data_IF_473924071680
#
_entry.id   IF_473924071680
#
_cell.length_a   1.000
_cell.length_b   1.000
_cell.length_c   1.000
_cell.angle_alpha   90.00
_cell.angle_beta   90.00
_cell.angle_gamma   90.00
#
_symmetry.space_group_name_H-M   'P 1'
#
loop_
_entity.id
_entity.type
_entity.pdbx_description
1 polymer ?
#
# COMPACT_ATOMS: atom_id res chain seq x y z
N UNK A 1 -5.70 11.79 -0.38
CA UNK A 1 -5.77 10.77 0.69
C UNK A 1 -5.46 11.52 2.32
N UNK A 2 -6.00 11.22 2.67
CA UNK A 2 -5.88 11.73 4.49
C UNK A 2 -4.41 10.90 5.20
N UNK A 3 -3.88 11.89 5.93
CA UNK A 3 -2.84 10.92 6.16
C UNK A 3 -2.76 9.57 7.29
N UNK A 4 -3.76 9.46 7.77
CA UNK A 4 -4.14 8.25 8.50
C UNK A 4 -4.42 7.07 7.91
N UNK A 5 -5.00 7.24 6.19
CA UNK A 5 -5.33 6.49 5.73
C UNK A 5 -4.26 5.49 5.28
N UNK A 6 -3.06 7.11 4.80
CA UNK A 6 -1.74 6.38 4.24
C UNK A 6 -0.98 5.75 5.15
N UNK A 7 -1.27 6.32 6.16
CA UNK A 7 -0.27 5.35 7.51
C UNK A 7 -0.92 4.12 7.69
N UNK A 8 -2.20 3.92 7.63
CA UNK A 8 -2.83 2.18 7.72
C UNK A 8 -2.45 1.69 6.50
N UNK A 9 -2.39 1.89 5.59
CA UNK A 9 -2.33 1.25 4.15
C UNK A 9 -0.66 0.72 4.00
N UNK A 10 0.22 1.63 5.11
CA UNK A 10 1.59 1.05 5.45
C UNK A 10 2.09 0.28 6.47
N UNK A 11 1.45 0.68 7.70
CA UNK A 11 1.50 -0.17 9.04
C UNK A 11 0.81 -1.80 9.24
N UNK A 12 -0.39 -1.73 8.68
CA UNK A 12 -1.23 -3.06 8.80
C UNK A 12 -0.71 -3.73 7.72
N UNK A 13 -0.25 -4.06 6.17
CA UNK A 13 0.51 -4.37 5.48
C UNK A 13 1.62 -4.87 6.09
N UNK A 14 2.78 -4.02 6.53
CA UNK A 14 3.71 -4.15 7.09
C UNK A 14 3.68 -5.40 8.17
N UNK A 15 3.00 -5.13 9.28
CA UNK A 15 2.72 -5.95 10.44
C UNK A 15 1.91 -7.08 10.16
N UNK A 16 1.34 -7.23 9.14
CA UNK A 16 0.54 -8.59 8.64
C UNK A 16 1.49 -9.78 7.88
N UNK A 17 2.08 -8.98 7.28
CA UNK A 17 3.57 -9.61 6.61
C UNK A 17 4.70 -10.00 7.38
N UNK A 18 4.89 -8.97 8.31
CA UNK A 18 5.68 -9.56 9.66
C UNK A 18 5.30 -10.92 10.26
N UNK A 19 4.21 -10.87 10.98
CA UNK A 19 3.03 -11.90 11.45
C UNK A 19 3.08 -13.11 10.83
N UNK A 20 2.70 -13.51 9.83
CA UNK A 20 2.78 -14.32 8.51
C UNK A 20 3.81 -14.59 8.45
N UNK A 21 5.04 -14.08 8.50
CA UNK A 21 6.71 -14.52 8.68
C UNK A 21 7.00 -15.04 9.92
N UNK A 22 6.58 -14.30 10.91
CA UNK A 22 7.30 -15.08 11.89
C UNK A 22 6.10 -15.99 12.35
N UNK A 23 5.00 -16.38 12.32
CA UNK A 23 4.29 -17.58 12.51
C UNK A 23 4.33 -18.90 11.57
N UNK A 24 5.07 -18.68 10.35
CA UNK A 24 5.77 -19.78 9.14
C UNK A 24 6.94 -19.92 9.12
N UNK A 25 7.85 -19.63 9.92
CA UNK A 25 9.09 -19.46 9.53
C UNK A 25 9.58 -19.73 11.08
N UNK A 26 9.66 -20.81 11.68
CA UNK A 26 9.70 -21.10 13.27
C UNK A 26 11.78 -20.99 13.52
N UNK A 27 12.21 -20.95 12.31
CA UNK A 27 13.60 -21.33 12.06
C UNK A 27 14.43 -20.22 12.12
N UNK A 28 13.88 -19.12 11.94
CA UNK A 28 14.59 -18.03 11.52
C UNK A 28 15.16 -17.11 13.08
N UNK A 29 16.19 -16.83 13.38
CA UNK A 29 16.81 -16.36 14.11
C UNK A 29 16.07 -15.27 14.84
N UNK A 30 15.16 -14.43 14.03
CA UNK A 30 13.81 -13.40 14.78
C UNK A 30 13.08 -14.27 15.34
N UNK A 31 12.29 -14.81 14.85
CA UNK A 31 11.49 -16.31 15.61
C UNK A 31 11.62 -16.45 16.99
N UNK A 32 12.93 -17.21 16.58
CA UNK A 32 13.21 -18.04 17.89
C UNK A 32 13.34 -16.62 18.88
N UNK A 33 14.04 -15.51 18.61
CA UNK A 33 14.46 -14.55 19.63
C UNK A 33 13.04 -13.58 20.55
N UNK A 34 11.95 -13.96 19.57
CA UNK A 34 10.29 -13.79 20.29
C UNK A 34 9.74 -14.41 20.78
N UNK A 35 10.40 -16.19 20.69
CA UNK A 35 9.61 -16.97 21.44
C UNK A 35 10.12 -16.99 22.21
N UNK A 36 11.87 -16.51 22.68
CA UNK A 36 12.00 -16.46 24.25
C UNK A 36 12.06 -15.63 24.52
N UNK A 37 11.38 -14.58 24.26
CA UNK A 37 10.82 -13.41 25.01
C UNK A 37 9.07 -13.54 25.16
N UNK A 38 8.26 -14.19 24.48
CA UNK A 38 7.06 -14.20 24.93
C UNK A 38 7.07 -15.57 25.35
N UNK A 39 7.63 -16.45 25.46
CA UNK A 39 7.43 -17.77 26.13
C UNK A 39 6.43 -18.86 25.73
N UNK A 40 6.38 -18.26 24.49
CA UNK A 40 4.77 -18.99 23.66
C UNK A 40 5.66 -19.47 22.34
N UNK A 41 5.31 -20.36 21.64
CA UNK A 41 5.72 -20.93 20.67
C UNK A 41 4.57 -20.97 19.98
N UNK A 42 4.28 -20.27 18.65
CA UNK A 42 3.19 -20.32 17.61
C UNK A 42 3.46 -20.40 16.34
N UNK A 43 3.74 -21.65 16.03
CA UNK A 43 4.06 -22.06 14.72
C UNK A 43 3.27 -22.79 14.21
N UNK A 44 2.81 -22.71 12.62
CA UNK A 44 2.22 -23.65 11.61
C UNK A 44 3.05 -24.83 11.09
N UNK A 45 3.25 -25.59 11.14
CA UNK A 45 3.87 -26.90 10.41
C UNK A 45 3.65 -26.76 9.24
N UNK A 46 5.08 -26.82 8.37
CA UNK A 46 5.65 -26.39 6.80
C UNK A 46 4.91 -27.79 6.11
N UNK A 47 4.25 -28.69 6.56
CA UNK A 47 4.21 -29.50 5.76
C UNK A 47 3.08 -29.81 4.57
N UNK A 48 2.45 -28.32 4.41
CA UNK A 48 1.38 -28.24 3.29
C UNK A 48 2.39 -27.10 2.86
N UNK A 49 2.18 -27.80 1.49
CA UNK A 49 2.49 -27.01 0.38
C UNK A 49 1.69 -24.89 0.09
N UNK A 50 0.73 -25.01 0.29
CA UNK A 50 0.17 -24.16 0.47
C UNK A 50 0.66 -23.07 1.38
N UNK A 51 1.00 -23.87 2.98
CA UNK A 51 1.57 -22.57 3.57
C UNK A 51 2.76 -22.32 2.98
N UNK A 52 3.59 -23.14 2.92
CA UNK A 52 4.89 -22.71 1.95
C UNK A 52 4.74 -21.54 0.80
N UNK A 53 3.69 -21.89 0.15
CA UNK A 53 3.86 -20.88 -0.51
C UNK A 53 3.06 -19.63 -0.41
N UNK A 54 1.88 -19.46 0.57
CA UNK A 54 2.05 -18.24 1.67
C UNK A 54 2.96 -17.42 2.10
N UNK A 55 3.99 -18.41 2.78
CA UNK A 55 5.31 -17.95 3.31
C UNK A 55 5.78 -17.04 2.12
N UNK A 56 5.95 -17.38 0.77
CA UNK A 56 6.95 -17.27 0.26
C UNK A 56 6.56 -15.82 -0.46
N UNK A 57 5.50 -16.17 -0.70
CA UNK A 57 4.77 -15.00 -1.65
C UNK A 57 3.97 -13.63 -1.05
N UNK A 58 3.57 -13.99 -0.11
CA UNK A 58 2.40 -13.00 0.74
C UNK A 58 3.08 -11.75 1.99
N UNK A 59 4.52 -12.07 2.55
CA UNK A 59 5.07 -10.71 2.74
C UNK A 59 5.40 -9.68 1.82
N UNK A 60 6.12 -10.79 0.71
CA UNK A 60 6.62 -9.64 -0.38
C UNK A 60 5.42 -8.90 -0.84
N UNK A 61 4.71 -9.65 -1.23
CA UNK A 61 3.47 -8.82 -2.12
C UNK A 61 2.97 -7.16 -0.75
N UNK A 62 2.70 -7.68 0.34
CA UNK A 62 2.09 -6.91 1.69
C UNK A 62 3.39 -5.77 1.30
N UNK A 63 4.34 -6.49 1.46
CA UNK A 63 5.62 -4.60 1.70
C UNK A 63 5.88 -3.96 0.39
N UNK A 64 5.63 -4.80 -0.61
CA UNK A 64 5.64 -3.97 -2.02
C UNK A 64 4.47 -3.08 -2.24
N UNK A 65 3.41 -3.54 -1.53
CA UNK A 65 2.05 -2.54 -1.89
C UNK A 65 2.38 -1.23 -0.45
N UNK A 66 3.16 -1.83 0.48
CA UNK A 66 2.97 -0.91 1.77
C UNK A 66 4.17 0.32 0.93
N UNK A 67 4.93 -0.13 0.18
CA UNK A 67 6.11 0.70 -0.68
C UNK A 67 5.58 1.71 -0.99
N UNK A 68 4.64 1.30 -1.75
CA UNK A 68 3.84 2.57 -2.93
C UNK A 68 3.04 3.63 -2.02
N UNK A 69 2.87 2.91 -0.99
CA UNK A 69 2.21 4.40 -0.26
C UNK A 69 2.96 4.58 0.82
N UNK A 70 4.23 4.68 1.10
CA UNK A 70 5.38 5.12 1.86
C UNK A 70 6.08 6.17 1.12
N UNK A 71 6.56 5.39 -0.42
CA UNK A 71 6.62 6.56 -1.49
C UNK A 71 5.43 7.56 -1.74
N UNK A 72 4.40 7.21 -1.37
CA UNK A 72 3.51 8.68 -1.69
C UNK A 72 3.47 9.63 -0.19
N UNK A 73 3.55 9.19 0.99
CA UNK A 73 4.11 10.27 2.00
C UNK A 73 5.40 10.94 1.83
N UNK A 74 6.56 10.49 1.20
CA UNK A 74 7.30 11.10 1.30
C UNK A 74 7.58 12.03 -0.08
N UNK A 75 6.77 11.48 -1.62
CA UNK A 75 6.65 12.71 -2.54
C UNK A 75 5.62 13.27 -2.66
N UNK A 76 4.38 13.27 -1.74
CA UNK A 76 3.22 13.87 -1.68
C UNK A 76 2.05 13.21 -2.20
N UNK A 77 1.04 13.97 -2.86
CA UNK A 77 -0.26 13.79 -2.91
C UNK A 77 -0.67 14.11 -4.37
N UNK A 78 0.14 14.20 -5.09
CA UNK A 78 0.67 14.79 -6.52
C UNK A 78 0.25 13.52 -7.75
N UNK A 79 -0.85 13.36 -8.42
CA UNK A 79 -0.98 12.42 -9.39
C UNK A 79 0.16 12.20 -10.16
N UNK A 80 0.75 13.37 -10.95
CA UNK A 80 1.71 13.36 -12.09
C UNK A 80 3.19 12.26 -11.27
N UNK A 81 2.95 12.09 -10.57
CA UNK A 81 4.18 11.27 -9.24
C UNK A 81 3.91 9.77 -9.12
N UNK A 82 2.33 9.36 -9.35
CA UNK A 82 1.79 8.06 -9.12
C UNK A 82 2.71 6.85 -10.24
N UNK A 83 3.12 7.22 -11.53
CA UNK A 83 3.45 6.39 -12.07
C UNK A 83 4.79 6.43 -12.13
N UNK A 84 5.27 7.52 -11.50
CA UNK A 84 7.04 7.67 -11.04
C UNK A 84 7.23 6.52 -9.67
N UNK A 85 6.33 7.21 -8.58
CA UNK A 85 6.31 5.91 -7.66
C UNK A 85 6.24 4.67 -7.61
N UNK A 86 5.43 3.87 -8.80
CA UNK A 86 5.38 2.56 -9.13
C UNK A 86 6.49 2.14 -10.02
N UNK A 87 6.99 3.10 -10.76
CA UNK A 87 8.37 2.75 -11.23
C UNK A 87 9.45 2.66 -10.16
N UNK A 88 9.82 3.46 -9.28
CA UNK A 88 10.23 3.25 -8.41
C UNK A 88 10.44 2.34 -7.57
N UNK A 89 9.16 1.81 -6.80
CA UNK A 89 9.31 0.75 -6.42
C UNK A 89 9.37 -0.45 -7.00
N UNK A 90 8.65 -0.76 -8.17
CA UNK A 90 9.30 -1.51 -9.33
C UNK A 90 10.25 -1.87 -9.21
N UNK A 91 11.35 -0.83 -9.55
CA UNK A 91 12.89 -0.94 -9.85
C UNK A 91 13.46 -1.86 -8.24
N UNK A 92 12.85 -0.75 -7.67
CA UNK A 92 13.60 -1.13 -6.27
C UNK A 92 13.14 -2.87 -5.63
N UNK A 93 12.05 -3.39 -5.92
CA UNK A 93 11.57 -4.52 -5.74
C UNK A 93 12.26 -5.51 -6.65
N UNK A 94 12.19 -5.49 -8.06
CA UNK A 94 13.47 -6.42 -8.64
C UNK A 94 14.88 -6.24 -8.41
N UNK A 95 15.16 -4.96 -7.95
CA UNK A 95 16.92 -5.04 -7.80
C UNK A 95 16.90 -6.04 -6.19
N UNK A 96 16.06 -5.58 -5.18
CA UNK A 96 16.01 -6.67 -4.23
C UNK A 96 16.29 -8.15 -4.38
N UNK A 97 15.67 -8.38 -5.69
CA UNK A 97 15.17 -9.54 -6.13
C UNK A 97 16.45 -10.01 -6.73
N UNK A 98 17.12 -9.33 -7.24
CA UNK A 98 18.14 -9.86 -8.37
C UNK A 98 19.59 -9.50 -7.16
N UNK A 99 19.79 -9.28 -6.52
CA UNK A 99 20.56 -9.28 -5.53
C UNK A 99 20.56 -10.46 -4.08
N UNK A 100 19.81 -10.99 -4.62
CA UNK A 100 19.50 -12.58 -3.83
C UNK A 100 20.43 -13.41 -4.75
N UNK A 101 20.55 -13.23 -5.88
CA UNK A 101 21.41 -14.04 -7.12
C UNK A 101 22.68 -13.91 -6.76
N UNK A 102 23.34 -12.46 -6.12
CA UNK A 102 24.39 -12.21 -5.27
C UNK A 102 25.01 -13.10 -4.53
N UNK A 103 23.92 -13.35 -3.62
CA UNK A 103 24.43 -13.99 -2.07
C UNK A 103 24.53 -12.87 -1.15
N UNK A 104 24.61 -11.57 -1.61
CA UNK A 104 24.37 -10.57 -0.98
C UNK A 104 23.47 -10.34 0.58
N UNK A 105 22.43 -10.77 -0.07
CA UNK A 105 21.11 -11.06 0.60
C UNK A 105 20.60 -12.02 0.86
N UNK A 106 20.33 -12.75 1.97
CA UNK A 106 19.71 -13.91 1.93
C UNK A 106 17.71 -14.05 1.53
N UNK A 107 17.89 -15.28 0.40
CA UNK A 107 16.58 -15.39 -0.04
C UNK A 107 17.32 -16.24 -1.39
N UNK A 108 16.09 -16.79 -2.39
CA UNK A 108 16.41 -17.54 -3.01
C UNK A 108 15.34 -16.59 -4.87
N UNK A 109 16.29 -16.44 -5.71
CA UNK A 109 15.58 -15.72 -6.78
C UNK A 109 15.10 -16.14 -7.16
N UNK A 110 13.62 -15.56 -7.19
CA UNK A 110 12.05 -16.40 -8.00
C UNK A 110 11.64 -15.31 -8.79
N UNK A 111 11.21 -15.73 -9.85
CA UNK A 111 10.76 -14.44 -10.86
C UNK A 111 9.34 -14.81 -10.33
N UNK A 112 8.84 -15.27 -9.72
CA UNK A 112 7.28 -15.14 -9.20
C UNK A 112 6.97 -13.71 -8.26
N UNK A 113 8.29 -13.89 -7.03
CA UNK A 113 8.42 -12.96 -6.57
C UNK A 113 8.07 -11.20 -7.02
N UNK A 114 8.81 -11.02 -8.09
CA UNK A 114 8.71 -10.15 -8.97
C UNK A 114 7.59 -9.95 -9.52
N UNK A 115 6.78 -10.77 -10.11
CA UNK A 115 5.54 -10.66 -10.85
C UNK A 115 4.58 -10.00 -9.47
N UNK A 116 4.38 -10.96 -8.05
CA UNK A 116 3.85 -11.10 -7.44
C UNK A 116 3.76 -9.18 -6.72
N UNK A 117 4.66 -9.16 -6.43
CA UNK A 117 5.36 -7.66 -6.01
C UNK A 117 4.67 -6.58 -7.23
N UNK A 118 5.01 -6.72 -8.00
CA UNK A 118 4.22 -5.72 -9.26
C UNK A 118 3.00 -5.66 -9.63
N UNK A 119 2.25 -6.64 -9.23
CA UNK A 119 0.67 -6.89 -9.06
C UNK A 119 0.21 -5.91 -8.06
N UNK A 120 1.09 -6.45 -6.44
CA UNK A 120 0.81 -5.51 -5.61
C UNK A 120 0.78 -3.91 -6.01
N UNK A 121 1.91 -3.32 -6.64
CA UNK A 121 2.21 -2.10 -6.33
C UNK A 121 1.33 -1.51 -7.64
N UNK A 122 1.14 -2.21 -8.37
CA UNK A 122 -0.24 -1.82 -9.31
C UNK A 122 -1.57 -1.83 -8.55
N UNK A 123 -1.85 -2.48 -7.81
CA UNK A 123 -2.58 -2.30 -6.79
C UNK A 123 -3.05 -0.63 -6.05
N UNK A 124 -1.56 -1.12 -5.21
CA UNK A 124 -1.54 0.27 -4.75
C UNK A 124 -1.67 1.67 -5.04
N UNK A 125 -1.35 1.81 -6.45
CA UNK A 125 -1.15 2.75 -7.63
C UNK A 125 -2.97 3.05 -7.91
N UNK A 126 -3.11 1.70 -8.39
CA UNK A 126 -4.82 1.69 -8.32
C UNK A 126 -6.35 2.44 -7.03
N UNK A 127 -5.74 1.65 -5.68
CA UNK A 127 -6.12 2.93 -5.26
C UNK A 127 -5.89 3.93 -5.01
N UNK A 128 -4.92 4.57 -4.93
CA UNK A 128 -4.17 5.88 -4.58
C UNK A 128 -4.66 6.90 -6.28
N UNK A 129 -4.86 6.38 -7.03
CA UNK A 129 -5.56 7.02 -8.19
C UNK A 129 -7.32 7.09 -8.37
N UNK A 130 -7.73 6.32 -7.89
CA UNK A 130 -9.21 5.85 -7.54
C UNK A 130 -9.58 6.97 -6.24
N UNK A 131 -8.97 7.18 -5.22
CA UNK A 131 -9.10 7.83 -4.42
C UNK A 131 -8.88 9.37 -4.71
N UNK A 132 -8.10 9.69 -5.42
CA UNK A 132 -7.94 10.96 -6.37
C UNK A 132 -8.90 11.63 -6.93
N UNK A 133 -9.33 10.89 -8.11
CA UNK A 133 -10.46 10.59 -8.80
C UNK A 133 -11.61 10.83 -7.98
N UNK A 134 -11.76 10.49 -6.97
CA UNK A 134 -13.08 10.34 -6.43
C UNK A 134 -13.26 12.01 -5.47
N UNK A 135 -12.04 12.15 -5.07
CA UNK A 135 -11.81 13.95 -4.14
C UNK A 135 -12.13 14.66 -5.18
N UNK A 136 -11.77 14.83 -6.40
CA UNK A 136 -11.68 15.77 -7.80
C UNK A 136 -13.41 15.70 -7.78
N UNK A 137 -13.78 15.10 -7.85
CA UNK A 137 -15.00 14.97 -8.26
C UNK A 137 -16.32 15.49 -7.22
N UNK A 138 -15.89 15.30 -6.04
CA UNK A 138 -16.56 15.69 -4.81
C UNK A 138 -16.60 17.27 -4.34
N UNK A 139 -15.06 17.78 -4.78
CA UNK A 139 -14.90 18.87 -4.74
C UNK A 139 -15.82 19.90 -5.60
N UNK A 140 -15.59 19.09 -7.19
CA UNK A 140 -16.36 20.21 -8.63
C UNK A 140 -17.82 19.96 -7.58
N UNK A 141 -18.61 18.67 -7.64
CA UNK A 141 -19.99 19.12 -7.02
C UNK A 141 -20.29 19.82 -6.04
N UNK A 142 -19.45 19.80 -5.20
CA UNK A 142 -19.59 21.25 -3.96
C UNK A 142 -19.32 22.46 -4.58
N UNK A 143 -18.31 22.52 -5.38
CA UNK A 143 -18.40 23.86 -6.60
C UNK A 143 -19.50 24.36 -7.23
N UNK A 144 -20.00 23.42 -7.49
CA UNK A 144 -21.44 23.64 -8.60
C UNK A 144 -22.69 23.79 -7.88
N UNK A 145 -22.41 23.10 -6.08
CA UNK A 145 -23.96 23.43 -5.55
C UNK A 145 -23.62 25.03 -4.93
N UNK A 146 -22.16 25.06 -4.38
CA UNK A 146 -22.30 26.47 -3.91
C UNK A 146 -22.45 27.41 -5.15
N UNK A 147 -22.25 27.35 -5.86
CA UNK A 147 -22.53 28.67 -7.10
C UNK A 147 -23.98 28.16 -7.23
N UNK A 148 -24.53 27.17 -7.42
CA UNK A 148 -26.02 27.43 -7.22
C UNK A 148 -27.11 27.92 -6.21
N UNK A 149 -26.49 27.93 -5.02
CA UNK A 149 -26.53 28.45 -3.72
C UNK A 149 -26.74 30.27 -3.70
N UNK A 150 -25.53 30.49 -4.21
CA UNK A 150 -24.95 31.94 -4.45
C UNK A 150 -26.07 32.47 -5.25
N UNK A 151 -26.25 31.83 -7.01
CA UNK A 151 -26.83 32.32 -7.62
C UNK A 151 -28.58 32.45 -7.12
N UNK A 152 -28.99 31.57 -6.43
CA UNK A 152 -30.36 31.63 -5.89
C UNK A 152 -30.75 33.01 -4.74
N UNK A 153 -29.77 33.16 -4.55
CA UNK A 153 -29.53 34.27 -3.27
C UNK A 153 -29.70 35.61 -3.66
N UNK A 154 -28.96 35.75 -4.86
CA UNK A 154 -28.72 37.02 -5.17
C UNK A 154 -30.31 37.46 -6.34
N UNK A 155 -30.50 36.27 -6.62
CA UNK A 155 -32.30 35.83 -7.48
C UNK A 155 -33.11 36.95 -6.16
N UNK A 156 -33.09 36.33 -5.00
CA UNK A 156 -33.88 36.67 -3.93
C UNK A 156 -33.69 37.79 -3.12
N UNK A 157 -32.36 38.24 -3.19
CA UNK A 157 -32.50 39.73 -2.57
C UNK A 157 -32.89 41.26 -2.34
N UNK A 158 -34.92 40.34 -2.13
CA UNK A 158 -34.66 42.05 -1.38
C UNK A 158 -35.20 43.02 -1.82
N UNK A 159 -35.33 43.35 -3.43
CA UNK A 159 -35.93 44.61 -3.55
C UNK A 159 -36.70 44.76 -4.58
N UNK A 160 -37.41 43.30 -4.88
CA UNK A 160 -38.83 42.93 -5.59
C UNK A 160 -38.59 43.62 -7.14
N UNK A 161 -37.62 44.06 -7.82
CA UNK A 161 -37.17 44.09 -9.26
C UNK A 161 -36.91 43.31 -10.26
N UNK A 162 -37.49 42.51 -11.00
CA UNK A 162 -36.81 41.95 -11.83
C UNK A 162 -35.78 42.60 -12.98
N UNK A 163 -35.05 42.31 -12.87
CA UNK A 163 -34.05 43.08 -13.99
C UNK A 163 -34.09 41.82 -15.06
#
# INVERSE_FOLDING_TARGET
MKKYIVYANISIPILAGSLLYYVTSPQVIFAQNIDRLLGVSLHVGTENTFVVNLRSYMPDMLWAYALVFSLMLVTGNKTAYVWKMFVIAGMFSTIMEVLQVTGCVKGTFDVMDIIVEIIAELMAVFIIKRHDMRRKSYEKNQEVHRGTAVSDSICYNGDGKWI
#
